data_IF_516217829383
#
_entry.id   IF_516217829383
#
_cell.length_a   1.000
_cell.length_b   1.000
_cell.length_c   1.000
_cell.angle_alpha   90.00
_cell.angle_beta   90.00
_cell.angle_gamma   90.00
#
_symmetry.space_group_name_H-M   'P 1'
#
loop_
_entity.id
_entity.type
_entity.pdbx_description
1 polymer ?
#
# COMPACT_ATOMS: atom_id res chain seq x y z
N UNK A 1 2.17 -30.65 37.95
CA UNK A 1 1.76 -29.14 37.63
C UNK A 1 1.87 -28.18 37.81
N UNK A 2 2.36 -27.28 36.57
CA UNK A 2 2.79 -26.16 36.80
C UNK A 2 1.68 -25.13 35.95
N UNK A 3 0.96 -23.93 36.99
CA UNK A 3 -0.08 -23.64 36.19
C UNK A 3 0.52 -23.12 34.77
N UNK A 4 -0.33 -22.25 34.34
CA UNK A 4 0.29 -22.13 33.07
C UNK A 4 0.40 -20.25 33.40
N UNK A 5 1.41 -19.70 32.69
CA UNK A 5 1.69 -18.68 32.89
C UNK A 5 0.53 -17.39 31.95
N UNK A 6 -0.10 -16.83 33.04
CA UNK A 6 -1.16 -16.06 32.59
C UNK A 6 -0.66 -14.17 32.54
N UNK A 7 0.39 -14.14 32.93
CA UNK A 7 1.32 -12.76 32.84
C UNK A 7 0.66 -12.06 31.53
N UNK A 8 -0.12 -10.90 31.32
CA UNK A 8 0.33 -9.75 29.84
C UNK A 8 1.52 -9.66 29.83
N UNK A 9 2.19 -10.46 28.97
CA UNK A 9 3.44 -9.97 28.13
C UNK A 9 3.65 -8.53 26.76
N UNK A 10 4.33 -7.80 26.92
CA UNK A 10 4.73 -7.29 26.05
C UNK A 10 4.07 -7.32 24.27
N UNK A 11 3.67 -6.72 23.61
CA UNK A 11 3.59 -7.12 22.28
C UNK A 11 5.00 -6.43 21.41
N UNK A 12 6.06 -7.71 20.79
CA UNK A 12 7.03 -7.38 20.30
C UNK A 12 7.28 -7.09 18.80
N UNK A 13 5.66 -7.34 18.02
CA UNK A 13 5.62 -7.17 16.79
C UNK A 13 4.28 -6.54 16.50
N UNK A 14 4.30 -5.34 15.75
CA UNK A 14 3.62 -4.64 15.82
C UNK A 14 3.90 -3.44 14.67
N UNK A 15 2.40 -2.68 14.50
CA UNK A 15 2.56 -1.92 13.09
C UNK A 15 1.34 -1.01 13.11
N UNK A 16 1.86 0.37 13.19
CA UNK A 16 0.88 1.19 12.96
C UNK A 16 0.46 1.36 11.18
N UNK A 17 -0.96 1.68 10.86
CA UNK A 17 -1.01 2.68 9.72
C UNK A 17 -2.05 3.58 10.04
N UNK A 18 -2.42 4.21 9.14
CA UNK A 18 -3.65 5.09 8.67
C UNK A 18 -4.62 4.27 8.09
N UNK A 19 -5.43 4.56 8.78
CA UNK A 19 -7.17 3.96 8.40
C UNK A 19 -7.63 4.68 6.74
N UNK A 20 -7.89 3.46 5.48
CA UNK A 20 -8.07 3.79 4.71
C UNK A 20 -9.58 4.46 4.59
N UNK A 21 -9.74 4.74 3.21
CA UNK A 21 -10.78 5.21 2.76
C UNK A 21 -12.09 4.12 2.74
N UNK A 22 -11.92 2.86 2.47
CA UNK A 22 -12.87 1.99 2.60
C UNK A 22 -13.17 1.35 3.77
N UNK A 23 -12.09 1.63 5.04
CA UNK A 23 -12.14 0.84 6.20
C UNK A 23 -13.08 1.82 7.33
N UNK A 24 -12.92 3.26 6.72
CA UNK A 24 -14.04 4.33 7.05
C UNK A 24 -15.27 3.88 6.58
N UNK A 25 -15.59 3.46 5.61
CA UNK A 25 -16.66 3.22 5.04
C UNK A 25 -17.28 1.73 5.75
N UNK A 26 -16.81 1.48 5.97
CA UNK A 26 -17.20 -0.09 6.76
C UNK A 26 -17.23 0.45 8.18
N UNK A 27 -16.69 1.26 8.40
CA UNK A 27 -16.85 1.40 10.33
C UNK A 27 -17.60 2.75 10.80
N UNK A 28 -17.70 3.58 9.99
CA UNK A 28 -18.53 5.08 9.84
C UNK A 28 -20.18 5.10 9.33
N UNK A 29 -21.15 5.61 9.52
CA UNK A 29 -22.13 5.55 9.02
C UNK A 29 -22.02 6.76 7.88
N UNK A 30 -22.88 6.82 6.85
CA UNK A 30 -22.81 7.51 5.70
C UNK A 30 -23.01 8.83 6.02
N UNK A 31 -24.06 9.28 7.09
CA UNK A 31 -24.05 10.74 7.77
C UNK A 31 -22.92 11.04 8.18
N UNK A 32 -22.30 10.40 8.98
CA UNK A 32 -20.84 11.21 9.70
C UNK A 32 -19.69 10.97 8.84
N UNK A 33 -19.77 9.69 7.89
CA UNK A 33 -18.95 10.06 6.96
C UNK A 33 -18.62 11.62 5.85
N UNK A 34 -19.61 11.77 5.51
CA UNK A 34 -19.85 13.07 4.98
C UNK A 34 -19.38 14.24 5.46
N UNK A 35 -19.41 14.34 6.98
CA UNK A 35 -18.48 14.92 7.57
C UNK A 35 -17.03 15.24 7.86
N UNK A 36 -16.60 14.23 7.13
CA UNK A 36 -15.15 14.02 7.67
C UNK A 36 -14.14 14.66 6.67
N UNK A 37 -13.55 15.80 7.20
CA UNK A 37 -12.40 16.67 6.70
C UNK A 37 -11.38 16.16 5.70
N UNK A 38 -11.06 16.82 4.61
CA UNK A 38 -9.97 15.73 3.97
C UNK A 38 -8.33 16.19 4.77
N UNK A 39 -8.82 16.56 5.62
CA UNK A 39 -7.11 16.55 6.84
C UNK A 39 -7.62 15.71 8.02
N UNK A 40 -8.61 15.15 7.99
CA UNK A 40 -8.86 14.02 9.01
C UNK A 40 -8.06 12.67 8.83
N UNK A 41 -7.38 12.22 9.89
CA UNK A 41 -6.75 10.97 9.81
C UNK A 41 -6.72 10.06 11.04
N UNK A 42 -7.12 8.84 10.48
CA UNK A 42 -6.88 7.85 11.72
C UNK A 42 -6.29 7.03 12.00
N UNK A 43 -5.84 6.18 12.93
CA UNK A 43 -4.93 5.41 12.95
C UNK A 43 -5.85 3.53 13.54
N UNK A 44 -4.99 2.44 12.57
CA UNK A 44 -5.18 1.44 13.32
C UNK A 44 -3.65 0.75 13.24
N UNK A 45 -3.96 -0.33 14.49
CA UNK A 45 -2.67 -0.82 15.14
C UNK A 45 -2.87 -2.42 14.62
N UNK A 46 -1.70 -3.01 14.07
CA UNK A 46 -1.80 -4.47 14.02
C UNK A 46 -0.96 -4.92 15.32
N UNK A 47 -1.29 -6.13 15.65
CA UNK A 47 -0.85 -6.69 16.20
C UNK A 47 -0.34 -8.33 16.60
N UNK A 48 0.96 -9.16 16.71
CA UNK A 48 0.93 -10.23 17.02
C UNK A 48 0.55 -10.68 18.12
N UNK A 49 0.14 -11.63 18.70
CA UNK A 49 -0.48 -12.24 19.90
C UNK A 49 0.90 -12.53 20.46
N UNK A 50 1.49 -12.34 21.88
CA UNK A 50 2.71 -12.20 22.61
C UNK A 50 2.53 -13.64 23.32
N UNK A 51 1.51 -13.89 23.87
CA UNK A 51 1.63 -15.26 24.37
C UNK A 51 0.19 -15.84 23.69
N UNK A 52 0.25 -17.29 24.25
CA UNK A 52 -1.00 -18.12 23.80
C UNK A 52 -2.76 -17.55 24.36
N UNK A 53 -1.86 -16.78 26.19
CA UNK A 53 -3.24 -16.84 26.73
C UNK A 53 -4.10 -15.16 26.41
N UNK A 54 -3.33 -14.47 25.72
CA UNK A 54 -3.63 -13.20 25.53
C UNK A 54 -4.51 -13.29 24.75
N UNK A 55 -5.65 -12.23 25.42
CA UNK A 55 -7.04 -12.44 24.53
C UNK A 55 -7.32 -11.27 23.80
N UNK A 56 -6.66 -10.14 23.85
CA UNK A 56 -6.60 -8.71 23.60
C UNK A 56 -5.35 -7.53 23.44
N UNK A 57 -5.84 -6.53 22.93
CA UNK A 57 -4.90 -5.17 23.59
C UNK A 57 -5.75 -4.33 23.92
N UNK A 58 -5.50 -3.35 24.52
CA UNK A 58 -5.80 -1.88 24.81
C UNK A 58 -5.42 -0.90 24.16
N UNK A 59 -5.59 -0.04 23.15
CA UNK A 59 -4.77 0.71 22.27
C UNK A 59 -5.05 1.95 23.03
N UNK A 60 -3.47 2.67 23.20
CA UNK A 60 -3.78 3.99 23.76
C UNK A 60 -3.03 4.44 23.45
N UNK A 61 -3.01 6.12 22.74
CA UNK A 61 -2.36 7.08 22.22
C UNK A 61 -2.28 8.43 22.44
N UNK A 62 -1.22 9.37 22.19
CA UNK A 62 -1.23 10.57 22.49
C UNK A 62 -0.57 11.39 21.53
N UNK A 63 -0.50 12.58 21.65
CA UNK A 63 0.44 13.84 20.92
C UNK A 63 1.24 14.29 21.62
N UNK A 64 2.14 14.40 20.69
CA UNK A 64 3.47 15.46 22.01
C UNK A 64 3.91 14.38 23.17
N UNK A 65 3.28 15.43 24.22
CA UNK A 65 3.83 14.91 25.57
C UNK A 65 2.66 15.08 26.62
N UNK A 66 1.35 14.73 25.94
CA UNK A 66 0.28 14.64 26.65
C UNK A 66 0.15 13.22 27.65
N UNK A 67 -0.56 13.21 28.40
CA UNK A 67 -0.83 11.58 28.81
C UNK A 67 -1.55 10.87 27.94
N UNK A 68 -1.17 9.41 28.21
CA UNK A 68 -1.51 8.55 27.36
C UNK A 68 -3.45 8.24 27.70
N UNK A 69 -3.62 8.38 26.26
CA UNK A 69 -5.21 7.77 26.84
C UNK A 69 -5.53 6.77 26.10
N UNK A 70 -6.44 5.73 26.80
CA UNK A 70 -7.30 4.75 26.36
C UNK A 70 -8.46 5.17 24.69
N UNK A 71 -7.97 4.74 23.94
CA UNK A 71 -8.84 5.38 22.97
C UNK A 71 -10.20 3.48 22.19
N UNK A 72 -8.93 2.75 22.55
CA UNK A 72 -10.15 1.38 22.15
C UNK A 72 -9.23 0.32 22.60
N UNK A 73 -10.44 -1.10 22.32
CA UNK A 73 -9.73 -2.42 22.25
C UNK A 73 -9.18 -2.62 20.87
N UNK A 74 -7.78 -3.67 20.76
CA UNK A 74 -8.11 -4.23 19.46
C UNK A 74 -7.58 -6.12 19.80
N UNK A 75 -7.80 -6.34 18.43
CA UNK A 75 -7.75 -7.81 18.39
C UNK A 75 -6.28 -7.94 17.43
N UNK A 76 -5.59 -9.12 18.00
CA UNK A 76 -4.37 -10.06 17.16
C UNK A 76 -4.29 -10.54 15.84
N UNK A 77 -3.77 -9.83 14.90
CA UNK A 77 -3.55 -10.15 13.58
C UNK A 77 -3.28 -11.32 13.00
N UNK A 78 -3.80 -12.28 12.63
CA UNK A 78 -3.09 -13.64 11.24
C UNK A 78 -2.33 -13.04 10.55
N UNK A 79 -1.18 -13.82 10.65
CA UNK A 79 0.11 -14.06 9.79
C UNK A 79 0.57 -14.78 9.37
N UNK A 80 1.78 -14.29 8.52
CA UNK A 80 2.84 -15.69 7.80
C UNK A 80 4.12 -14.52 7.54
N UNK A 81 4.85 -15.18 7.06
CA UNK A 81 6.17 -14.82 6.42
C UNK A 81 6.92 -14.95 5.18
N UNK A 82 6.83 -14.24 3.60
CA UNK A 82 6.94 -14.78 3.04
C UNK A 82 8.33 -15.40 2.66
N UNK A 83 7.97 -16.91 2.25
CA UNK A 83 9.44 -17.83 2.20
C UNK A 83 10.59 -17.27 1.05
N UNK A 84 9.58 -17.14 -0.11
CA UNK A 84 10.87 -16.43 -1.36
C UNK A 84 10.37 -14.80 -1.25
N UNK A 85 11.05 -13.74 -1.81
CA UNK A 85 10.71 -12.71 -2.69
C UNK A 85 9.56 -12.80 -3.70
N UNK A 86 9.07 -12.53 -3.60
CA UNK A 86 7.84 -11.75 -4.73
C UNK A 86 8.43 -10.96 -5.95
N UNK A 87 7.48 -10.58 -7.17
CA UNK A 87 7.65 -9.63 -7.64
C UNK A 87 6.39 -8.64 -7.84
N UNK A 88 6.33 -7.55 -8.11
CA UNK A 88 4.77 -7.00 -8.31
C UNK A 88 3.97 -7.40 -9.30
N UNK A 89 4.08 -8.59 -9.70
CA UNK A 89 3.13 -9.77 -10.29
C UNK A 89 2.52 -11.10 -9.80
N UNK A 90 3.48 -11.07 -9.29
CA UNK A 90 3.07 -12.78 -8.74
C UNK A 90 1.86 -12.40 -7.63
N UNK A 91 0.89 -13.33 -7.84
CA UNK A 91 -0.13 -13.65 -7.25
C UNK A 91 -0.26 -14.67 -7.02
N UNK A 92 0.84 -15.67 -6.68
CA UNK A 92 0.89 -16.85 -5.44
C UNK A 92 2.28 -16.86 -4.59
N UNK A 93 1.00 -16.93 -3.12
CA UNK A 93 2.82 -16.48 -2.41
C UNK A 93 2.92 -17.85 -1.52
N UNK A 94 3.91 -18.30 -0.76
CA UNK A 94 4.31 -19.04 -0.07
C UNK A 94 4.15 -18.59 1.54
N UNK A 95 4.08 -18.99 2.30
CA UNK A 95 3.87 -18.61 3.84
C UNK A 95 5.16 -19.08 4.55
N UNK A 96 5.69 -18.68 5.55
CA UNK A 96 6.44 -20.22 6.47
C UNK A 96 5.77 -18.40 8.03
N UNK A 97 6.20 -19.33 9.04
CA UNK A 97 6.09 -18.92 10.48
C UNK A 97 4.36 -18.76 10.71
N UNK A 98 3.67 -19.64 10.31
CA UNK A 98 1.83 -18.92 10.61
C UNK A 98 1.73 -19.00 11.62
N UNK A 99 0.76 -18.13 12.04
CA UNK A 99 0.16 -17.52 13.23
C UNK A 99 -1.40 -17.58 12.79
N UNK A 100 -2.34 -17.87 12.88
CA UNK A 100 -3.75 -18.19 13.25
C UNK A 100 -4.25 -17.97 11.33
N UNK A 101 -3.03 -18.77 10.80
CA UNK A 101 -3.97 -18.65 9.37
C UNK A 101 -5.06 -19.09 9.28
N UNK A 102 -5.82 -20.27 10.31
CA UNK A 102 -6.87 -20.92 10.00
C UNK A 102 -8.41 -19.58 10.37
N UNK A 103 -7.85 -18.81 10.48
CA UNK A 103 -8.80 -17.18 10.84
C UNK A 103 -9.08 -16.10 9.87
N UNK A 104 -8.43 -16.71 8.59
CA UNK A 104 -7.82 -15.82 7.28
C UNK A 104 -9.01 -16.41 6.41
N UNK A 105 -10.05 -15.27 6.29
CA UNK A 105 -11.16 -15.90 5.40
C UNK A 105 -10.98 -15.29 3.71
N UNK A 106 -11.95 -15.69 2.99
CA UNK A 106 -11.15 -15.66 1.11
C UNK A 106 -12.45 -14.63 1.37
N UNK A 107 -11.46 -13.01 0.15
CA UNK A 107 -12.04 -11.88 0.34
C UNK A 107 -11.66 -10.89 1.17
N UNK A 108 -11.22 -11.38 2.38
CA UNK A 108 -10.46 -10.46 3.03
C UNK A 108 -9.07 -9.57 2.82
N UNK A 109 -9.13 -8.31 3.31
CA UNK A 109 -7.74 -7.78 3.15
C UNK A 109 -6.92 -8.28 3.81
N UNK A 110 -5.40 -8.29 3.26
CA UNK A 110 -4.20 -8.25 4.05
C UNK A 110 -3.21 -7.22 3.36
N UNK A 111 -2.37 -6.76 4.32
CA UNK A 111 -0.80 -5.56 4.39
C UNK A 111 0.28 -6.74 4.02
N UNK A 112 1.29 -6.32 3.11
CA UNK A 112 2.66 -6.94 2.81
C UNK A 112 3.52 -5.82 2.41
N UNK A 113 4.00 -5.22 3.64
CA UNK A 113 4.94 -4.16 3.72
C UNK A 113 3.94 -2.67 3.23
N UNK A 114 4.04 -2.28 2.55
CA UNK A 114 3.14 -0.68 2.39
C UNK A 114 2.15 -1.29 1.06
N UNK A 115 1.55 -2.46 0.53
CA UNK A 115 0.91 -3.01 -0.01
C UNK A 115 -0.43 -3.37 0.52
N UNK A 116 -1.79 -3.14 -0.05
CA UNK A 116 -2.91 -3.73 0.66
C UNK A 116 -3.28 -4.97 -0.75
N UNK A 117 -3.45 -6.20 -0.39
CA UNK A 117 -3.98 -7.41 -1.49
C UNK A 117 -4.60 -8.03 -0.80
N UNK A 118 -6.07 -8.46 -1.40
CA UNK A 118 -7.25 -9.15 -1.35
C UNK A 118 -6.65 -10.85 -1.61
N UNK A 119 -7.05 -11.07 -0.38
CA UNK A 119 -6.71 -12.74 -0.47
C UNK A 119 -8.58 -13.73 -0.91
N UNK A 120 -7.90 -13.95 -2.21
CA UNK A 120 -8.55 -14.98 -3.58
C UNK A 120 -8.61 -16.28 -3.16
N UNK A 121 -7.27 -16.76 -2.66
CA UNK A 121 -7.65 -18.73 -2.04
C UNK A 121 -6.18 -18.73 -0.99
N UNK A 122 -6.40 -19.57 -0.23
CA UNK A 122 -5.77 -19.72 0.98
C UNK A 122 -5.67 -21.82 1.21
N UNK A 123 -4.61 -22.30 1.17
CA UNK A 123 -4.60 -23.42 1.54
C UNK A 123 -3.63 -23.80 2.82
N UNK A 124 -3.96 -24.35 3.83
CA UNK A 124 -3.49 -24.51 4.93
C UNK A 124 -2.34 -25.60 5.47
N UNK A 125 -2.69 -26.62 4.05
CA UNK A 125 -2.08 -27.65 4.58
C UNK A 125 -0.78 -27.28 3.88
N UNK A 126 -0.71 -26.53 2.47
CA UNK A 126 0.52 -26.40 1.86
C UNK A 126 1.27 -24.67 2.28
N UNK A 127 0.25 -23.88 2.99
CA UNK A 127 0.77 -22.48 3.47
C UNK A 127 1.01 -21.92 2.64
N UNK A 128 -0.29 -22.17 1.23
CA UNK A 128 0.41 -21.11 0.06
C UNK A 128 -1.23 -20.02 -0.03
N UNK A 129 -1.41 -18.94 -0.95
CA UNK A 129 -2.08 -18.34 -0.51
C UNK A 129 -2.17 -17.24 -2.06
N UNK A 130 -3.43 -17.18 -2.64
CA UNK A 130 -3.82 -16.48 -4.07
C UNK A 130 -3.90 -15.29 -3.55
N UNK A 131 -3.46 -14.02 -3.88
CA UNK A 131 -3.64 -12.89 -3.77
C UNK A 131 -3.92 -11.83 -5.04
N UNK A 132 -4.74 -10.98 -4.73
CA UNK A 132 -5.07 -9.86 -5.73
C UNK A 132 -4.66 -8.61 -5.20
N UNK A 133 -3.51 -7.68 -6.14
CA UNK A 133 -2.18 -7.30 -6.23
C UNK A 133 -2.94 -5.81 -6.02
N UNK A 134 -2.49 -4.79 -4.90
CA UNK A 134 -2.52 -3.38 -5.64
C UNK A 134 -3.79 -2.32 -5.27
N UNK A 135 -4.53 -3.07 -3.81
CA UNK A 135 -5.84 -3.11 -3.95
C UNK A 135 -6.48 -1.60 -2.80
N UNK A 136 -7.33 -0.81 -3.01
CA UNK A 136 -7.58 0.22 -2.04
C UNK A 136 -6.94 1.15 -2.81
N UNK A 137 -5.90 1.95 -2.19
CA UNK A 137 -5.25 3.33 -2.76
C UNK A 137 -3.79 3.02 -2.46
N UNK A 138 -3.49 1.62 -2.83
CA UNK A 138 -1.73 0.59 -2.80
C UNK A 138 -1.78 0.26 -4.19
N UNK A 139 -0.69 0.60 -4.86
CA UNK A 139 -0.07 -0.15 -6.10
C UNK A 139 0.84 -1.57 -5.92
N UNK A 140 0.92 -2.39 -6.53
CA UNK A 140 1.89 -3.63 -6.38
C UNK A 140 2.89 -3.73 -6.42
N UNK A 141 3.57 -3.97 -5.34
CA UNK A 141 5.29 -3.83 -5.10
C UNK A 141 6.13 -5.54 -5.20
N UNK A 142 7.30 -5.05 -5.15
CA UNK A 142 7.91 -6.46 -5.34
C UNK A 142 8.56 -6.50 -3.69
N UNK A 143 8.51 -8.11 -3.12
CA UNK A 143 8.65 -7.93 -1.67
C UNK A 143 9.74 -9.23 -1.42
N UNK A 144 10.64 -8.48 -0.12
CA UNK A 144 11.55 -9.34 0.05
C UNK A 144 10.80 -10.87 0.64
N UNK A 145 11.92 -11.85 0.95
CA UNK A 145 11.81 -12.87 1.34
C UNK A 145 11.46 -12.67 3.09
N UNK A 146 11.14 -13.40 3.54
CA UNK A 146 10.49 -12.81 5.15
C UNK A 146 10.05 -11.66 5.73
N UNK A 147 9.25 -10.90 4.33
CA UNK A 147 8.46 -9.67 4.16
C UNK A 147 6.95 -10.20 5.09
N UNK A 148 6.47 -9.20 6.63
CA UNK A 148 5.31 -9.80 7.05
C UNK A 148 4.10 -9.81 6.11
N UNK A 149 3.30 -10.80 6.31
CA UNK A 149 1.92 -10.30 5.72
C UNK A 149 0.98 -10.74 6.78
N UNK A 150 0.22 -9.43 6.63
CA UNK A 150 -0.96 -9.19 7.89
C UNK A 150 -2.31 -9.35 7.38
N UNK A 151 -3.33 -10.32 7.90
CA UNK A 151 -4.25 -10.40 7.41
C UNK A 151 -5.47 -9.61 8.25
N UNK A 152 -5.88 -8.43 7.63
CA UNK A 152 -5.87 -7.20 9.28
C UNK A 152 -7.18 -7.36 9.18
N UNK A 153 -8.40 -7.43 8.07
CA UNK A 153 -9.48 -6.97 8.13
C UNK A 153 -10.73 -6.97 9.18
N UNK A 154 -10.10 -8.30 10.04
CA UNK A 154 -11.62 -8.22 11.29
C UNK A 154 -10.31 -7.93 12.57
N UNK A 155 -9.09 -7.79 12.29
CA UNK A 155 -8.12 -8.26 13.48
C UNK A 155 -7.21 -7.26 13.40
N UNK A 156 -7.38 -6.15 13.89
CA UNK A 156 -7.22 -4.26 14.07
C UNK A 156 -7.25 -3.96 15.15
N UNK A 157 -6.78 -2.96 16.24
CA UNK A 157 -6.60 -2.35 17.14
C UNK A 157 -6.97 -0.62 16.55
N UNK A 158 -8.50 0.10 16.57
CA UNK A 158 -8.09 1.16 16.11
C UNK A 158 -8.49 2.22 17.08
N UNK A 159 -8.12 3.53 16.94
CA UNK A 159 -8.02 4.68 17.49
C UNK A 159 -8.99 5.90 16.49
N UNK A 160 -10.76 5.62 17.22
CA UNK A 160 -11.34 6.45 16.71
C UNK A 160 -11.17 7.81 17.06
N UNK A 161 -10.13 8.68 17.21
CA UNK A 161 -10.34 10.21 17.48
C UNK A 161 -9.32 10.60 16.34
N UNK A 162 -10.69 11.48 15.97
CA UNK A 162 -10.11 12.44 14.62
C UNK A 162 -8.59 12.92 14.93
N UNK A 163 -7.75 12.87 13.99
CA UNK A 163 -6.26 13.74 13.97
C UNK A 163 -6.15 14.41 13.13
N UNK A 164 -5.55 15.52 12.69
CA UNK A 164 -5.08 16.41 11.76
C UNK A 164 -4.20 15.85 10.74
N UNK A 165 -3.52 16.29 9.81
CA UNK A 165 -2.81 15.81 9.01
C UNK A 165 -1.49 16.33 9.47
N UNK A 166 -0.25 15.90 8.97
CA UNK A 166 0.90 16.78 9.69
C UNK A 166 1.14 16.01 11.23
N UNK A 167 0.02 16.09 12.33
CA UNK A 167 0.49 15.10 13.42
C UNK A 167 1.04 14.13 13.50
N UNK A 168 1.95 13.94 14.49
CA UNK A 168 2.75 12.54 14.55
C UNK A 168 1.82 12.43 15.96
N UNK A 169 1.76 11.07 15.93
CA UNK A 169 0.41 10.51 17.38
C UNK A 169 1.61 9.24 17.82
N UNK A 170 2.06 9.24 19.05
CA UNK A 170 2.24 7.97 19.44
C UNK A 170 1.43 7.02 20.21
N UNK A 171 0.89 5.71 19.58
CA UNK A 171 0.60 4.80 20.35
C UNK A 171 1.98 3.90 20.91
N UNK A 172 1.14 2.70 22.05
CA UNK A 172 1.45 1.79 22.81
C UNK A 172 0.11 1.16 22.98
N UNK A 173 0.18 -0.48 23.13
CA UNK A 173 -0.53 -1.45 22.73
C UNK A 173 -0.37 -2.36 24.07
N UNK A 174 -1.23 -2.44 24.91
CA UNK A 174 -1.56 -2.82 26.52
C UNK A 174 -1.83 -4.23 26.38
N UNK A 175 -1.40 -5.27 26.58
CA UNK A 175 -1.54 -6.75 26.33
C UNK A 175 -2.99 -7.01 27.34
N UNK A 176 -4.20 -7.62 27.42
CA UNK A 176 -5.21 -7.93 27.79
C UNK A 176 -4.90 -9.79 28.18
N UNK A 177 -4.82 -10.20 29.46
CA UNK A 177 -5.15 -11.55 29.97
C UNK A 177 -6.05 -11.44 30.84
N UNK A 178 -6.34 -13.02 31.05
CA UNK A 178 -7.13 -13.41 32.13
C UNK A 178 -6.71 -12.66 33.53
N UNK A 179 -5.65 -12.60 33.73
CA UNK A 179 -4.99 -12.11 35.10
C UNK A 179 -5.11 -10.28 35.15
N UNK A 180 -4.96 -9.68 33.93
CA UNK A 180 -5.33 -8.50 33.92
C UNK A 180 -4.54 -7.84 32.67
N UNK A 181 -4.31 -6.44 32.67
CA UNK A 181 -3.18 -5.80 31.33
C UNK A 181 -2.57 -5.35 32.20
N UNK A 182 -1.53 -5.61 30.17
CA UNK A 182 -0.22 -5.13 30.82
C UNK A 182 0.24 -3.51 31.43
N UNK A 183 1.48 -3.45 32.10
CA UNK A 183 1.62 -2.55 32.73
C UNK A 183 1.98 -1.33 31.64
N UNK A 184 1.84 0.31 31.69
CA UNK A 184 1.83 0.54 30.89
C UNK A 184 3.84 1.00 30.38
N UNK A 185 4.72 0.92 31.62
CA UNK A 185 5.94 1.14 31.24
C UNK A 185 6.45 -0.02 30.08
N UNK A 186 5.78 -1.45 30.01
CA UNK A 186 6.32 -2.43 29.90
C UNK A 186 5.59 -2.17 28.13
N UNK A 187 4.95 -1.60 27.84
CA UNK A 187 4.46 -1.52 26.33
C UNK A 187 4.92 -0.60 25.60
N UNK A 188 5.86 -1.14 24.67
CA UNK A 188 6.20 -0.01 23.75
C UNK A 188 5.39 0.94 23.04
N UNK A 189 6.25 1.78 22.43
CA UNK A 189 5.75 3.16 21.88
C UNK A 189 5.92 3.35 20.37
N UNK A 190 4.87 3.12 19.47
CA UNK A 190 5.62 3.40 18.12
C UNK A 190 4.61 4.63 17.95
N UNK A 191 5.43 5.19 16.63
CA UNK A 191 4.94 6.71 16.30
C UNK A 191 4.30 6.75 14.78
N UNK A 192 3.29 7.37 14.44
CA UNK A 192 2.54 7.45 12.87
C UNK A 192 2.78 9.15 12.79
N UNK A 193 3.29 9.46 11.29
CA UNK A 193 3.09 10.44 11.19
C UNK A 193 2.03 10.64 10.08
N UNK A 194 1.05 11.38 10.55
CA UNK A 194 -0.41 11.71 9.60
C UNK A 194 -0.44 12.41 8.31
N UNK A 195 -1.03 11.59 7.22
CA UNK A 195 -0.96 12.47 6.29
C UNK A 195 -2.21 12.40 5.27
N UNK A 196 -3.33 12.17 6.29
CA UNK A 196 -4.64 12.00 5.87
C UNK A 196 -4.73 11.54 4.76
N UNK A 197 -4.51 10.03 4.29
CA UNK A 197 -4.93 8.62 3.43
C UNK A 197 -6.14 8.83 3.38
N UNK A 198 -7.20 8.71 3.54
CA UNK A 198 -8.59 8.37 3.49
C UNK A 198 -8.86 9.34 2.54
N UNK A 199 -8.53 11.08 2.20
CA UNK A 199 -9.13 12.21 1.77
C UNK A 199 -8.27 11.85 0.22
N UNK A 200 -7.08 11.03 -0.03
CA UNK A 200 -6.16 10.76 -1.17
C UNK A 200 -6.96 9.94 -2.27
N UNK A 201 -6.77 10.22 -3.10
CA UNK A 201 -7.96 9.49 -4.77
C UNK A 201 -7.03 8.07 -4.56
N UNK A 202 -7.22 6.88 -5.31
CA UNK A 202 -7.13 5.71 -5.45
C UNK A 202 -5.86 6.09 -6.32
N UNK A 203 -4.75 5.34 -6.36
CA UNK A 203 -3.55 5.36 -7.67
C UNK A 203 -4.29 4.65 -9.00
N UNK A 204 -4.20 5.06 -10.03
CA UNK A 204 -4.15 4.38 -11.07
C UNK A 204 -4.46 2.94 -11.53
N UNK A 205 -5.23 2.05 -12.26
CA UNK A 205 -5.39 0.66 -12.48
C UNK A 205 -4.53 0.71 -13.62
N UNK A 206 -4.29 -1.01 -13.76
CA UNK A 206 -4.00 -1.37 -15.41
C UNK A 206 -2.79 -0.76 -16.02
N UNK A 207 -1.73 -0.22 -14.89
CA UNK A 207 -0.70 0.89 -15.72
C UNK A 207 0.16 -0.10 -16.69
N UNK A 208 0.09 0.54 -17.76
CA UNK A 208 1.68 -0.18 -18.78
C UNK A 208 2.26 0.97 -19.58
N UNK A 209 3.57 0.44 -19.41
CA UNK A 209 4.05 1.13 -20.78
C UNK A 209 4.36 0.46 -21.96
N UNK A 210 4.30 0.85 -23.42
CA UNK A 210 4.16 0.53 -24.26
C UNK A 210 3.20 -1.13 -24.14
N UNK A 211 1.81 -0.71 -23.47
CA UNK A 211 0.86 -1.97 -23.60
C UNK A 211 1.74 -2.99 -22.53
N UNK A 212 2.87 -2.88 -22.15
CA UNK A 212 3.41 -3.72 -21.11
C UNK A 212 3.48 -3.91 -19.65
N UNK A 213 2.89 -4.31 -18.64
CA UNK A 213 2.83 -4.26 -16.98
C UNK A 213 3.81 -3.78 -16.61
N UNK A 214 5.40 -4.33 -16.92
CA UNK A 214 6.57 -4.42 -16.72
C UNK A 214 7.89 -4.46 -17.39
N UNK A 215 7.87 -3.44 -18.46
CA UNK A 215 8.99 -3.69 -19.26
C UNK A 215 10.16 -3.57 -18.35
N UNK A 216 11.20 -4.62 -19.33
CA UNK A 216 12.98 -4.23 -19.04
C UNK A 216 13.46 -2.98 -19.58
N UNK A 217 13.37 -3.40 -21.08
CA UNK A 217 13.76 -2.59 -22.18
C UNK A 217 12.77 -1.59 -22.68
N UNK A 218 12.67 -0.53 -23.42
CA UNK A 218 11.50 0.63 -24.06
C UNK A 218 12.48 0.80 -25.33
N UNK A 219 12.21 0.67 -26.49
CA UNK A 219 13.39 1.71 -27.92
C UNK A 219 12.32 2.75 -28.21
N UNK A 220 12.53 3.74 -28.22
CA UNK A 220 11.73 4.93 -29.02
C UNK A 220 10.74 5.63 -27.74
N UNK A 221 9.61 6.08 -28.60
CA UNK A 221 8.70 6.48 -27.70
C UNK A 221 8.21 6.12 -26.61
N UNK A 222 7.63 6.54 -25.06
CA UNK A 222 6.82 5.80 -24.30
C UNK A 222 5.24 6.09 -24.67
N UNK A 223 4.94 5.52 -24.21
CA UNK A 223 2.99 5.75 -24.39
C UNK A 223 2.44 4.63 -23.25
N UNK A 224 2.39 5.49 -21.91
CA UNK A 224 1.56 5.71 -20.94
C UNK A 224 0.06 5.13 -21.15
N UNK A 225 -0.58 3.63 -20.48
CA UNK A 225 -1.60 3.84 -20.16
C UNK A 225 -2.22 3.17 -19.01
N UNK A 226 -2.99 3.65 -18.96
CA UNK A 226 -4.16 3.09 -17.70
C UNK A 226 -5.67 3.22 -16.83
N UNK A 227 -5.87 2.96 -16.43
CA UNK A 227 -7.66 3.16 -15.74
C UNK A 227 -7.52 3.40 -14.99
N UNK A 228 -8.66 4.33 -14.57
CA UNK A 228 -9.50 4.69 -13.75
C UNK A 228 -10.08 3.64 -12.60
N UNK A 229 -9.36 4.74 -11.57
CA UNK A 229 -10.06 3.97 -10.19
C UNK A 229 -10.69 5.15 -9.48
N UNK A 230 -11.27 4.87 -8.81
CA UNK A 230 -12.48 5.82 -8.09
C UNK A 230 -12.47 5.36 -6.90
N UNK A 231 -12.55 5.72 -5.33
CA UNK A 231 -12.23 5.40 -4.22
C UNK A 231 -13.86 4.98 -3.77
N UNK A 232 -14.42 6.36 -3.90
CA UNK A 232 -16.06 6.10 -3.26
C UNK A 232 -16.71 5.06 -3.92
N UNK A 233 -16.58 4.85 -5.27
CA UNK A 233 -17.50 3.22 -5.93
C UNK A 233 -16.97 2.25 -6.05
N UNK A 234 -15.59 2.49 -5.13
CA UNK A 234 -15.01 0.61 -4.54
C UNK A 234 -15.13 0.55 -3.44
N UNK A 235 -15.21 1.51 -2.62
CA UNK A 235 -15.56 1.35 -1.08
C UNK A 235 -16.13 0.10 -0.56
N UNK A 236 -16.96 -0.63 -1.08
CA UNK A 236 -17.96 -1.81 -0.62
C UNK A 236 -16.74 -3.17 -0.97
N UNK A 237 -16.10 -2.63 -1.78
CA UNK A 237 -15.06 -4.37 -2.20
C UNK A 237 -13.66 -3.85 -2.31
N UNK A 238 -12.96 -4.72 -1.95
CA UNK A 238 -11.07 -4.82 -2.51
C UNK A 238 -10.85 -5.10 -4.16
N UNK A 239 -11.22 -4.00 -4.82
CA UNK A 239 -10.63 -4.54 -6.33
C UNK A 239 -9.06 -4.26 -6.07
N UNK A 240 -8.97 -5.02 -7.20
CA UNK A 240 -7.17 -4.80 -7.28
C UNK A 240 -7.20 -4.35 -8.59
N UNK A 241 -5.77 -3.76 -8.53
CA UNK A 241 -5.53 -2.77 -9.87
C UNK A 241 -5.37 -3.55 -10.84
N UNK A 242 -6.01 -5.09 -11.28
CA UNK A 242 -5.92 -5.22 -12.44
C UNK A 242 -7.49 -5.53 -13.16
N UNK A 243 -8.32 -4.96 -12.40
CA UNK A 243 -9.66 -4.50 -12.61
C UNK A 243 -9.72 -3.45 -13.89
N UNK A 244 -10.06 -3.23 -14.84
CA UNK A 244 -10.94 -2.53 -15.58
C UNK A 244 -11.31 -0.76 -15.29
N UNK A 245 -11.34 -0.24 -16.33
CA UNK A 245 -11.87 1.33 -16.18
C UNK A 245 -13.16 1.14 -15.05
N UNK A 246 -12.87 2.27 -13.51
CA UNK A 246 -14.04 2.30 -12.65
C UNK A 246 -13.88 3.52 -12.31
N UNK A 247 -14.88 4.60 -13.00
CA UNK A 247 -14.75 5.86 -12.51
C UNK A 247 -14.04 6.63 -14.23
N UNK A 248 -13.41 7.98 -13.28
CA UNK A 248 -12.59 8.34 -11.91
C UNK A 248 -13.93 8.93 -10.97
N UNK A 249 -13.00 8.85 -10.02
CA UNK A 249 -13.67 9.64 -9.08
C UNK A 249 -13.55 11.43 -9.38
N UNK A 250 -15.11 12.48 -9.49
CA UNK A 250 -15.31 13.70 -10.25
C UNK A 250 -14.27 14.27 -9.92
N UNK A 251 -13.39 15.60 -10.33
CA UNK A 251 -12.01 16.34 -10.51
C UNK A 251 -10.97 15.47 -10.35
N UNK A 252 -10.58 14.23 -10.49
CA UNK A 252 -9.72 13.08 -10.45
C UNK A 252 -8.64 13.72 -11.81
N UNK A 253 -7.37 13.58 -11.96
CA UNK A 253 -6.58 13.70 -13.33
C UNK A 253 -5.48 13.51 -12.78
N UNK A 254 -4.37 13.19 -13.78
CA UNK A 254 -3.22 12.20 -13.83
C UNK A 254 -2.16 13.16 -14.26
N UNK A 255 -0.84 12.40 -13.08
CA UNK A 255 0.47 13.25 -13.65
C UNK A 255 1.19 11.77 -13.57
N UNK A 256 2.21 12.26 -14.95
CA UNK A 256 3.23 11.31 -15.28
C UNK A 256 4.45 11.86 -15.32
N UNK A 257 5.43 11.28 -15.07
CA UNK A 257 7.05 11.84 -15.53
C UNK A 257 8.10 10.13 -15.42
N UNK A 258 8.44 10.88 -16.31
CA UNK A 258 9.89 9.62 -16.81
C UNK A 258 11.40 10.89 -15.86
N UNK A 259 11.87 10.14 -15.34
CA UNK A 259 13.23 10.63 -14.42
C UNK A 259 14.65 9.36 -14.78
N UNK A 260 15.71 10.13 -14.66
CA UNK A 260 16.56 9.40 -14.78
C UNK A 260 16.81 8.81 -13.57
N UNK A 261 17.38 7.13 -13.62
CA UNK A 261 17.74 6.42 -12.12
C UNK A 261 18.50 6.61 -11.42
N UNK A 262 19.38 7.21 -12.19
CA UNK A 262 21.23 7.64 -11.76
C UNK A 262 21.16 9.27 -11.29
N UNK A 263 20.30 10.20 -11.37
CA UNK A 263 20.20 11.86 -11.14
C UNK A 263 18.90 12.21 -10.41
N UNK A 264 17.90 11.58 -10.70
CA UNK A 264 16.77 11.99 -10.47
C UNK A 264 16.07 12.56 -11.11
N UNK A 265 16.81 13.68 -12.43
CA UNK A 265 16.57 14.45 -13.43
C UNK A 265 15.34 14.20 -14.06
N UNK A 266 14.12 14.88 -14.23
CA UNK A 266 12.97 15.05 -15.05
C UNK A 266 13.67 15.05 -16.46
N UNK A 267 13.32 14.05 -17.37
CA UNK A 267 13.36 14.04 -19.07
C UNK A 267 11.85 14.57 -19.38
N UNK A 268 10.73 14.16 -19.00
CA UNK A 268 9.89 13.88 -19.29
C UNK A 268 8.81 14.47 -18.29
N UNK A 269 7.70 15.12 -18.49
CA UNK A 269 6.54 14.96 -17.43
C UNK A 269 5.26 15.72 -18.58
N UNK A 270 3.97 15.03 -17.71
CA UNK A 270 3.14 15.52 -18.25
C UNK A 270 1.47 15.83 -17.25
N UNK A 271 1.11 17.20 -16.19
CA UNK A 271 0.11 16.89 -15.22
C UNK A 271 -1.03 17.03 -16.30
N UNK A 272 -2.05 17.02 -14.88
CA UNK A 272 -3.55 17.84 -15.48
C UNK A 272 -4.13 16.70 -16.27
N UNK A 273 -3.52 15.30 -16.77
CA UNK A 273 -4.04 14.76 -17.63
C UNK A 273 -5.65 14.33 -17.01
N UNK A 274 -6.33 14.33 -17.96
CA UNK A 274 -8.31 13.67 -17.62
C UNK A 274 -8.16 12.70 -18.84
N UNK A 275 -7.71 12.10 -18.94
CA UNK A 275 -7.70 10.70 -20.31
C UNK A 275 -7.25 10.16 -19.30
N UNK A 276 -6.67 8.97 -20.02
CA UNK A 276 -6.05 7.22 -19.22
C UNK A 276 -5.02 6.75 -20.13
N UNK A 277 -4.63 7.69 -21.03
CA UNK A 277 -3.15 7.85 -22.10
C UNK A 277 -2.34 9.47 -21.53
N UNK A 278 -1.12 8.91 -21.94
CA UNK A 278 0.25 9.92 -22.09
C UNK A 278 1.27 9.46 -22.96
N UNK A 279 1.85 10.53 -23.95
CA UNK A 279 3.25 10.07 -24.58
C UNK A 279 4.04 10.78 -24.25
N UNK A 280 5.42 10.24 -23.86
CA UNK A 280 6.63 11.31 -23.07
C UNK A 280 7.44 10.66 -24.01
N UNK A 281 8.14 11.89 -25.26
CA UNK A 281 8.97 11.40 -25.81
C UNK A 281 10.38 12.05 -25.15
N UNK A 282 11.45 11.53 -24.10
CA UNK A 282 12.74 12.30 -23.62
C UNK A 282 13.53 11.68 -24.73
N UNK A 283 14.76 12.53 -24.76
CA UNK A 283 15.48 12.60 -25.56
C UNK A 283 17.01 12.16 -24.55
N UNK A 284 16.58 10.47 -24.20
CA UNK A 284 17.83 9.96 -23.51
C UNK A 284 18.28 8.55 -23.43
N UNK A 285 19.28 7.87 -23.18
CA UNK A 285 19.54 6.89 -23.39
C UNK A 285 19.96 6.27 -22.01
N UNK A 286 19.65 4.87 -21.84
CA UNK A 286 19.92 4.22 -20.58
C UNK A 286 19.45 4.37 -19.29
N UNK A 287 19.31 4.15 -18.14
CA UNK A 287 18.05 3.33 -17.19
C UNK A 287 17.39 4.52 -16.82
N UNK A 288 15.84 4.57 -16.93
CA UNK A 288 14.85 5.48 -16.49
C UNK A 288 13.91 4.71 -15.33
N UNK A 289 12.44 5.64 -14.82
CA UNK A 289 11.85 5.33 -14.16
C UNK A 289 10.85 6.30 -14.34
N UNK A 290 10.00 5.66 -14.70
CA UNK A 290 8.60 6.12 -14.84
C UNK A 290 7.72 5.90 -13.96
N UNK A 291 6.76 7.48 -13.39
CA UNK A 291 5.97 7.69 -12.37
C UNK A 291 4.27 7.97 -12.78
N UNK A 292 3.54 7.88 -12.24
CA UNK A 292 1.99 7.71 -13.11
C UNK A 292 1.23 7.67 -11.46
N UNK A 293 0.83 8.92 -11.06
CA UNK A 293 -0.44 8.98 -10.01
C UNK A 293 -1.51 9.66 -10.34
N UNK A 294 -2.38 10.04 -9.50
CA UNK A 294 -3.83 10.59 -9.67
C UNK A 294 -3.32 11.70 -8.58
N UNK A 295 -4.48 12.65 -9.45
CA UNK A 295 -4.55 14.37 -8.64
C UNK A 295 -5.69 14.39 -7.95
N UNK A 296 -6.74 14.92 -7.36
CA UNK A 296 -7.91 15.41 -6.95
C UNK A 296 -7.56 16.27 -5.54
N UNK A 297 -8.28 17.42 -5.89
CA UNK A 297 -8.41 18.43 -5.49
C UNK A 297 -7.14 19.42 -4.82
N UNK A 298 -5.91 18.75 -5.78
CA UNK A 298 -4.36 18.84 -5.06
C UNK A 298 -4.14 18.26 -4.31
N UNK A 299 -4.81 16.77 -4.08
CA UNK A 299 -4.18 15.82 -2.91
C UNK A 299 -3.88 14.79 -4.25
N UNK A 300 -2.65 14.44 -4.01
CA UNK A 300 -2.00 13.30 -5.13
C UNK A 300 -2.09 11.62 -4.04
N UNK A 301 -2.51 10.36 -5.48
CA UNK A 301 -2.61 9.54 -4.15
C UNK A 301 -1.63 9.24 -3.95
N UNK A 302 -2.44 8.03 -2.86
CA UNK A 302 -1.21 7.66 -1.45
C UNK A 302 0.61 6.95 -2.26
N UNK A 303 -0.49 5.88 -3.24
CA UNK A 303 1.15 5.64 -4.35
C UNK A 303 1.13 6.09 -5.21
N UNK A 304 2.11 5.79 -6.05
CA UNK A 304 2.62 5.98 -7.43
C UNK A 304 2.58 5.08 -7.67
N UNK A 305 3.01 4.35 -9.25
CA UNK A 305 3.16 3.68 -9.83
C UNK A 305 4.78 3.90 -10.02
N UNK A 306 5.64 3.09 -10.21
CA UNK A 306 6.77 3.02 -10.48
C UNK A 306 7.41 1.66 -11.29
N UNK A 307 8.26 2.31 -12.99
CA UNK A 307 8.43 1.15 -13.15
C UNK A 307 9.96 1.74 -13.86
N UNK A 308 10.74 1.06 -13.79
CA UNK A 308 12.04 1.26 -14.47
C UNK A 308 12.75 0.27 -15.77
N UNK A 309 13.31 0.55 -16.62
CA UNK A 309 13.49 0.11 -17.52
C UNK A 309 14.78 1.05 -18.34
N UNK A 310 15.17 0.25 -19.24
CA UNK A 310 16.22 0.68 -20.27
C UNK A 310 15.54 1.19 -21.23
N UNK A 311 15.62 2.90 -20.96
CA UNK A 311 15.40 3.37 -22.29
C UNK A 311 16.43 3.67 -23.38
N UNK A 312 16.19 3.09 -24.86
CA UNK A 312 17.04 3.21 -26.28
C UNK A 312 16.40 3.83 -26.78
N UNK A 313 17.37 4.81 -27.71
CA UNK A 313 16.85 5.58 -28.80
C UNK A 313 16.63 5.21 -30.01
N UNK A 314 15.22 5.05 -31.18
CA UNK A 314 15.91 4.21 -32.19
C UNK A 314 16.88 4.67 -33.14
N UNK A 315 17.08 3.42 -33.50
CA UNK A 315 17.67 3.55 -34.75
C UNK A 315 17.61 4.41 -35.65
N UNK A 316 18.65 5.42 -36.06
CA UNK A 316 17.73 6.36 -37.59
C UNK A 316 18.94 6.03 -37.94
N UNK A 317 18.94 5.44 -39.68
CA UNK A 317 19.67 5.01 -40.86
C UNK A 317 20.79 6.55 -41.00
N UNK A 318 21.47 6.82 -41.11
CA UNK A 318 21.98 7.97 -41.56
C UNK A 318 21.92 8.55 -43.53
N UNK A 319 20.98 9.39 -43.50
CA UNK A 319 20.20 9.66 -44.40
C UNK A 319 21.68 10.55 -45.49
N UNK A 320 22.66 10.70 -44.94
CA UNK A 320 24.25 12.01 -45.81
C UNK A 320 24.87 10.84 -45.90
N UNK A 321 25.00 9.92 -46.24
CA UNK A 321 26.28 8.78 -47.16
C UNK A 321 25.81 9.26 -48.01
N UNK A 322 27.37 9.86 -48.33
CA UNK A 322 27.44 10.17 -49.71
C UNK A 322 28.92 8.91 -49.77
N UNK A 323 29.12 8.31 -50.97
CA UNK A 323 30.68 7.37 -51.84
C UNK A 323 30.95 8.22 -52.58
N UNK A 324 32.36 8.44 -52.75
CA UNK A 324 33.15 8.94 -53.75
C UNK A 324 33.72 7.68 -54.17
N UNK A 325 33.50 7.02 -55.59
CA UNK A 325 34.73 6.47 -55.92
C UNK A 325 35.91 6.71 -56.57
N UNK A 326 36.93 6.30 -56.21
CA UNK A 326 38.77 7.25 -56.68
C UNK A 326 38.58 6.36 -57.94
N UNK A 327 38.77 6.89 -58.88
CA UNK A 327 39.62 6.10 -60.18
C UNK A 327 41.23 6.46 -60.10
N UNK A 328 41.70 4.93 -59.78
CA UNK A 328 42.91 4.25 -59.93
C UNK A 328 43.72 5.32 -61.64
#
# INVERSE_FOLDING_TARGET
WVPPDTAPAPVAIRRLTEVTWRDLVQTIDAANLNLVDQTTAFIAALAIKPTALSLGFAVESRVGSAAYVRVGPGDFCPTGLLVAGISSTATSIQLGAPNSLDLVEVGSAALIDNEIVRVDAINLETLSVTIARGCVDTVPAAHSAGARVWFFEDYVGEDPTEYSSGVSVQVRLRTVTSSGTLAPELAGTDTLALIARQARPYPPGQFKVNGQSAPSVIEGGITLTWSHRDRLTQADQLIDTSIGNIGPEAGTTYSARIVRVDTGAVLASQTAISGTSSTLSPLYEGQVRVELWSVRGGLESFQRHSHQFTLLQPLVAPSSLSATYLES
#
